data_IF_097779637644
#
_entry.id   IF_097779637644
#
_cell.length_a   1.000
_cell.length_b   1.000
_cell.length_c   1.000
_cell.angle_alpha   90.00
_cell.angle_beta   90.00
_cell.angle_gamma   90.00
#
_symmetry.space_group_name_H-M   'P 1'
#
loop_
_entity.id
_entity.type
_entity.pdbx_description
1 polymer ?
#
# COMPACT_ATOMS: atom_id res chain seq x y z
N UNK A 1 1.76 20.38 -8.48
CA UNK A 1 1.08 20.08 -7.08
C UNK A 1 0.95 18.94 -7.46
N UNK A 2 0.61 17.42 -6.17
CA UNK A 2 0.32 16.28 -6.55
C UNK A 2 -1.58 16.13 -6.74
N UNK A 3 -1.96 16.14 -7.82
CA UNK A 3 -3.32 15.22 -7.97
C UNK A 3 -3.84 14.16 -6.85
N UNK A 4 -4.50 14.75 -5.54
CA UNK A 4 -4.99 13.80 -4.45
C UNK A 4 -6.62 13.86 -4.71
N UNK A 5 -7.22 13.78 -5.90
CA UNK A 5 -8.66 13.93 -6.51
C UNK A 5 -8.56 12.20 -6.31
N UNK A 6 -9.90 12.38 -5.88
CA UNK A 6 -10.80 10.68 -5.78
C UNK A 6 -11.59 10.95 -7.38
N UNK A 7 -10.83 11.20 -8.61
CA UNK A 7 -11.40 11.39 -10.23
C UNK A 7 -11.08 9.57 -10.83
N UNK A 8 -11.80 9.85 -11.67
CA UNK A 8 -12.10 8.92 -12.99
C UNK A 8 -10.36 8.63 -13.41
N UNK A 9 -10.07 9.55 -13.91
CA UNK A 9 -8.63 9.64 -14.26
C UNK A 9 -7.79 9.13 -13.59
N UNK A 10 -7.32 9.51 -11.94
CA UNK A 10 -6.82 8.32 -11.25
C UNK A 10 -7.32 6.96 -10.84
N UNK A 11 -8.12 7.10 -10.96
CA UNK A 11 -8.62 5.14 -10.47
C UNK A 11 -8.65 4.56 -11.89
N UNK A 12 -8.19 5.42 -13.35
CA UNK A 12 -7.88 4.50 -13.94
C UNK A 12 -6.38 4.07 -14.11
N UNK A 13 -5.62 5.40 -13.55
CA UNK A 13 -4.18 5.59 -12.98
C UNK A 13 -3.92 3.92 -12.64
N UNK A 14 -5.08 3.86 -11.25
CA UNK A 14 -4.54 2.96 -10.36
C UNK A 14 -5.02 1.36 -10.79
N UNK A 15 -6.09 0.91 -11.86
CA UNK A 15 -6.15 0.45 -12.62
C UNK A 15 -5.31 -0.18 -13.21
N UNK A 16 -4.62 0.59 -13.98
CA UNK A 16 -3.67 -0.45 -14.78
C UNK A 16 -2.32 -0.50 -13.87
N UNK A 17 -2.17 0.38 -12.91
CA UNK A 17 -1.11 0.02 -12.05
C UNK A 17 -1.76 -1.65 -11.22
N UNK A 18 -2.39 -1.73 -10.80
CA UNK A 18 -3.26 -2.74 -10.31
C UNK A 18 -3.41 -4.22 -10.85
N UNK A 19 -3.56 -3.85 -12.10
CA UNK A 19 -4.50 -5.03 -12.89
C UNK A 19 -2.91 -5.41 -13.33
N UNK A 20 -1.62 -4.47 -13.47
CA UNK A 20 -0.20 -5.16 -14.01
C UNK A 20 0.40 -6.10 -12.86
N UNK A 21 -0.54 -6.14 -12.00
CA UNK A 21 -0.05 -6.98 -10.59
C UNK A 21 -0.84 -8.01 -10.76
N UNK A 22 -1.74 -8.16 -11.34
CA UNK A 22 -2.81 -8.60 -11.35
C UNK A 22 -4.26 -8.88 -9.83
N UNK A 23 -4.20 -8.09 -9.23
CA UNK A 23 -4.98 -7.32 -8.05
C UNK A 23 -6.61 -7.07 -8.40
N UNK A 24 -6.31 -7.03 -10.05
CA UNK A 24 -7.96 -6.96 -10.61
C UNK A 24 -8.13 -7.99 -10.53
N UNK A 25 -9.98 -8.15 -9.91
CA UNK A 25 -11.00 -9.20 -10.73
C UNK A 25 -11.84 -8.98 -11.76
N UNK A 26 -11.18 -9.26 -12.95
CA UNK A 26 -11.99 -8.87 -14.38
C UNK A 26 -13.37 -9.20 -14.33
N UNK A 27 -14.08 -10.03 -13.41
CA UNK A 27 -15.76 -10.20 -12.89
C UNK A 27 -15.92 -9.22 -12.52
N UNK A 28 -15.35 -8.56 -11.77
CA UNK A 28 -15.94 -7.59 -11.00
C UNK A 28 -15.98 -5.73 -11.47
N UNK A 29 -15.47 -5.95 -13.25
CA UNK A 29 -16.16 -5.06 -13.85
C UNK A 29 -17.09 -5.04 -14.63
N UNK A 30 -17.18 -3.82 -15.27
CA UNK A 30 -18.50 -3.59 -16.05
C UNK A 30 -19.22 -4.77 -16.99
N UNK A 31 -20.47 -5.12 -17.54
CA UNK A 31 -20.52 -6.05 -18.82
C UNK A 31 -20.31 -5.08 -19.68
N UNK A 32 -19.92 -4.20 -20.44
CA UNK A 32 -19.67 -3.69 -21.20
C UNK A 32 -18.05 -3.82 -21.33
N UNK A 33 -17.20 -3.43 -20.78
CA UNK A 33 -15.91 -4.12 -20.13
C UNK A 33 -15.48 -5.35 -20.40
N UNK A 34 -16.01 -5.93 -19.76
CA UNK A 34 -15.82 -7.59 -19.88
C UNK A 34 -16.42 -7.85 -21.53
N UNK A 35 -17.77 -7.49 -22.02
CA UNK A 35 -17.62 -7.92 -23.31
C UNK A 35 -16.67 -7.83 -24.24
N UNK A 36 -16.76 -6.36 -24.23
CA UNK A 36 -15.34 -6.05 -25.36
C UNK A 36 -13.70 -6.66 -24.91
N UNK A 37 -13.68 -6.99 -23.97
CA UNK A 37 -12.16 -7.94 -23.68
C UNK A 37 -12.50 -9.34 -23.73
N UNK A 38 -13.68 -9.70 -24.17
CA UNK A 38 -13.26 -11.66 -24.72
C UNK A 38 -13.91 -11.11 -25.86
N UNK A 39 -14.19 -10.51 -26.80
CA UNK A 39 -14.39 -9.84 -28.13
C UNK A 39 -12.38 -10.06 -28.48
N UNK A 40 -11.84 -9.13 -27.79
CA UNK A 40 -10.40 -8.95 -28.02
C UNK A 40 -9.46 -10.09 -27.76
N UNK A 41 -10.36 -10.39 -26.72
CA UNK A 41 -9.09 -12.55 -26.83
C UNK A 41 -9.28 -13.30 -28.06
N UNK A 42 -10.66 -13.32 -28.36
CA UNK A 42 -11.36 -13.98 -29.43
C UNK A 42 -10.54 -13.94 -30.93
N UNK A 43 -10.52 -12.38 -30.71
CA UNK A 43 -9.61 -12.13 -31.87
C UNK A 43 -8.32 -12.12 -31.84
N UNK A 44 -7.42 -11.54 -30.79
CA UNK A 44 -5.85 -12.37 -30.34
C UNK A 44 -5.91 -13.77 -30.98
N UNK A 45 -7.01 -14.90 -30.79
CA UNK A 45 -6.67 -16.45 -31.05
C UNK A 45 -6.94 -16.71 -32.45
N UNK A 46 -7.68 -15.82 -32.90
CA UNK A 46 -7.86 -16.04 -34.25
C UNK A 46 -6.61 -15.35 -35.01
N UNK A 47 -6.45 -14.29 -34.79
CA UNK A 47 -4.53 -13.75 -35.41
C UNK A 47 -3.40 -14.13 -34.93
N UNK A 48 -3.38 -15.66 -34.02
CA UNK A 48 -2.13 -16.12 -33.25
C UNK A 48 -2.31 -17.71 -34.25
N UNK A 49 -3.86 -17.93 -34.03
CA UNK A 49 -3.70 -19.17 -35.31
C UNK A 49 -2.85 -18.77 -36.74
N UNK A 50 -3.33 -17.81 -37.52
CA UNK A 50 -3.47 -17.40 -38.33
C UNK A 50 -1.65 -16.84 -38.82
N UNK A 51 -0.73 -16.26 -37.38
CA UNK A 51 0.48 -16.06 -37.57
C UNK A 51 1.51 -17.33 -37.45
N UNK A 52 0.88 -18.31 -37.15
CA UNK A 52 1.37 -19.79 -36.73
C UNK A 52 2.05 -20.15 -37.93
N UNK A 53 1.59 -20.16 -39.15
CA UNK A 53 1.86 -20.24 -40.90
C UNK A 53 3.39 -19.36 -41.02
N UNK A 54 4.10 -19.43 -41.35
CA UNK A 54 5.38 -18.49 -41.87
C UNK A 54 4.89 -17.46 -43.19
N UNK A 55 5.58 -16.54 -42.85
CA UNK A 55 4.53 -15.46 -43.65
C UNK A 55 5.29 -15.26 -45.37
N UNK A 56 5.73 -16.45 -45.27
CA UNK A 56 6.15 -16.75 -46.62
C UNK A 56 4.88 -17.69 -47.62
N UNK A 57 4.40 -18.82 -46.22
CA UNK A 57 3.60 -19.77 -46.73
C UNK A 57 1.64 -19.29 -46.86
N UNK A 58 1.91 -17.88 -46.68
CA UNK A 58 -0.01 -17.26 -46.25
C UNK A 58 0.01 -16.81 -47.85
N UNK A 59 -1.60 -17.60 -48.46
CA UNK A 59 -2.08 -16.73 -48.87
C UNK A 59 -2.56 -15.57 -48.97
N UNK A 60 -2.82 -14.90 -49.95
CA UNK A 60 -3.19 -13.32 -49.76
C UNK A 60 -4.79 -13.16 -49.38
N UNK A 61 -5.67 -14.17 -49.16
CA UNK A 61 -6.64 -14.41 -48.22
C UNK A 61 -6.51 -14.09 -46.67
N UNK A 62 -5.40 -14.47 -46.29
CA UNK A 62 -4.85 -14.83 -45.11
C UNK A 62 -4.55 -13.26 -44.33
N UNK A 63 -3.55 -12.98 -45.39
CA UNK A 63 -3.19 -11.64 -45.64
C UNK A 63 -3.74 -10.35 -45.15
N UNK A 64 -4.94 -10.73 -45.66
CA UNK A 64 -6.23 -9.54 -45.57
C UNK A 64 -6.99 -9.50 -44.99
N UNK A 65 -7.53 -11.19 -44.28
CA UNK A 65 -8.16 -11.22 -42.90
C UNK A 65 -6.84 -10.93 -42.11
N UNK A 66 -5.67 -11.39 -41.82
CA UNK A 66 -5.10 -10.68 -40.61
C UNK A 66 -5.00 -8.92 -40.30
N UNK A 67 -4.98 -8.39 -41.42
CA UNK A 67 -5.42 -6.81 -41.57
C UNK A 67 -6.19 -6.64 -41.23
N UNK A 68 -7.73 -6.87 -41.64
CA UNK A 68 -8.57 -6.74 -41.22
C UNK A 68 -9.01 -6.88 -39.51
N UNK A 69 -8.62 -8.54 -39.00
CA UNK A 69 -8.01 -8.64 -37.66
C UNK A 69 -7.53 -7.62 -37.03
N UNK A 70 -6.40 -6.91 -37.02
CA UNK A 70 -5.39 -5.56 -36.48
C UNK A 70 -6.37 -4.28 -36.46
N UNK A 71 -7.59 -3.83 -37.90
CA UNK A 71 -7.74 -2.86 -37.79
C UNK A 71 -8.90 -2.98 -36.87
N UNK A 72 -10.18 -4.36 -36.65
CA UNK A 72 -10.63 -4.37 -35.43
C UNK A 72 -10.52 -4.33 -34.01
N UNK A 73 -9.26 -5.12 -34.08
CA UNK A 73 -8.45 -5.02 -32.97
C UNK A 73 -8.03 -3.66 -32.07
N UNK A 74 -7.65 -2.42 -33.10
CA UNK A 74 -7.29 -1.35 -32.82
C UNK A 74 -9.32 -0.30 -32.05
N UNK A 75 -10.31 -1.25 -33.09
CA UNK A 75 -11.22 -0.10 -32.51
C UNK A 75 -11.90 -0.76 -31.73
N UNK A 76 -11.55 -1.98 -31.27
CA UNK A 76 -11.90 -2.48 -29.87
C UNK A 76 -10.95 -2.51 -28.66
N UNK A 77 -9.92 -2.41 -29.02
CA UNK A 77 -8.90 -0.79 -27.91
C UNK A 77 -9.17 0.42 -27.44
N UNK A 78 -9.98 0.77 -28.35
CA UNK A 78 -10.42 2.58 -28.19
C UNK A 78 -12.47 1.90 -27.67
N UNK A 79 -12.98 1.52 -28.05
CA UNK A 79 -13.97 0.64 -27.12
C UNK A 79 -14.04 0.14 -25.18
N UNK A 80 -12.72 -0.35 -25.34
CA UNK A 80 -12.07 -1.21 -24.13
C UNK A 80 -11.70 0.30 -23.51
N UNK A 81 -11.16 0.68 -23.96
CA UNK A 81 -10.50 2.40 -23.17
C UNK A 81 -11.86 3.30 -22.37
N UNK A 82 -12.83 3.54 -23.13
CA UNK A 82 -13.96 4.03 -23.01
C UNK A 82 -15.04 3.26 -22.26
N UNK A 83 -15.29 2.07 -22.64
CA UNK A 83 -15.52 1.21 -21.36
C UNK A 83 -15.02 1.53 -20.01
N UNK A 84 -13.34 1.56 -19.91
CA UNK A 84 -13.18 1.51 -18.65
C UNK A 84 -12.67 2.71 -17.80
N UNK A 85 -13.29 4.31 -18.91
CA UNK A 85 -12.99 4.96 -18.60
C UNK A 85 -14.74 5.81 -18.06
N UNK A 86 -15.81 4.82 -18.73
CA UNK A 86 -17.59 5.03 -17.95
C UNK A 86 -17.25 4.48 -16.53
N UNK A 87 -16.91 3.00 -16.45
CA UNK A 87 -16.59 2.27 -15.46
C UNK A 87 -15.92 3.34 -14.02
N UNK A 88 -14.67 3.83 -14.25
CA UNK A 88 -14.32 4.65 -13.52
C UNK A 88 -14.56 5.69 -13.21
N UNK A 89 -16.02 6.57 -14.28
CA UNK A 89 -16.31 7.76 -13.72
C UNK A 89 -17.41 7.33 -13.08
N UNK A 90 -18.16 6.36 -12.82
CA UNK A 90 -19.22 5.67 -11.97
C UNK A 90 -18.65 5.59 -10.50
N UNK A 91 -17.44 4.64 -10.70
CA UNK A 91 -16.49 4.84 -9.58
C UNK A 91 -16.33 6.06 -8.66
N UNK A 92 -15.89 7.18 -9.11
CA UNK A 92 -15.56 8.26 -9.05
C UNK A 92 -17.17 8.80 -8.24
N UNK A 93 -18.34 9.11 -9.25
CA UNK A 93 -19.34 9.44 -8.67
C UNK A 93 -19.87 9.17 -7.28
N UNK A 94 -19.77 7.31 -7.26
CA UNK A 94 -20.16 7.02 -5.83
C UNK A 94 -19.00 7.71 -4.78
N UNK A 95 -17.61 7.78 -5.08
CA UNK A 95 -16.66 7.60 -3.88
C UNK A 95 -16.82 9.13 -3.37
N UNK A 96 -17.52 10.27 -4.45
CA UNK A 96 -17.92 11.60 -4.06
C UNK A 96 -19.12 12.19 -3.84
N UNK A 97 -19.65 11.03 -3.81
CA UNK A 97 -21.25 11.50 -3.27
C UNK A 97 -21.46 11.54 -1.80
N UNK A 98 -22.20 11.75 -1.22
CA UNK A 98 -22.28 11.95 0.28
C UNK A 98 -22.52 11.27 1.46
N UNK A 99 -23.25 10.28 0.45
CA UNK A 99 -23.66 9.05 1.11
C UNK A 99 -22.26 7.85 1.51
N UNK A 100 -21.25 7.82 0.18
CA UNK A 100 -20.01 7.18 0.51
C UNK A 100 -19.26 7.34 1.57
N UNK A 101 -19.34 5.67 2.74
CA UNK A 101 -18.28 6.11 3.54
C UNK A 101 -17.57 5.00 3.48
N UNK A 102 -15.99 5.07 4.28
CA UNK A 102 -15.47 4.14 4.17
C UNK A 102 -15.76 2.97 5.55
N UNK A 103 -16.30 1.94 5.27
CA UNK A 103 -16.78 1.01 5.99
C UNK A 103 -15.95 -0.18 6.36
N UNK A 104 -15.70 -0.98 7.55
CA UNK A 104 -14.66 -1.98 7.90
C UNK A 104 -15.40 -3.30 8.74
N UNK A 105 -15.05 -4.24 8.44
CA UNK A 105 -15.20 -5.53 9.30
C UNK A 105 -14.41 -5.99 9.84
N UNK A 106 -14.94 -6.65 11.05
CA UNK A 106 -14.26 -7.01 12.07
C UNK A 106 -14.21 -8.96 11.63
N UNK A 107 -13.16 -9.48 11.82
CA UNK A 107 -12.92 -10.94 11.85
C UNK A 107 -11.73 -11.00 13.21
N UNK A 108 -12.13 -12.71 13.57
CA UNK A 108 -11.01 -13.20 14.90
C UNK A 108 -10.01 -14.49 14.05
N UNK A 109 -8.61 -13.86 13.97
CA UNK A 109 -8.00 -14.73 13.02
C UNK A 109 -6.86 -14.98 14.27
N UNK A 110 -6.97 -16.60 14.33
CA UNK A 110 -5.92 -16.99 15.18
C UNK A 110 -5.60 -16.46 16.65
N UNK A 111 -6.57 -16.23 17.08
CA UNK A 111 -6.95 -15.40 18.51
C UNK A 111 -6.26 -13.82 18.31
N UNK A 112 -6.25 -13.07 17.52
CA UNK A 112 -6.04 -11.53 17.04
C UNK A 112 -6.99 -11.04 16.35
N UNK A 113 -7.57 -9.59 16.81
CA UNK A 113 -8.32 -9.24 15.65
C UNK A 113 -8.11 -8.73 14.30
N UNK A 114 -8.66 -8.75 13.25
CA UNK A 114 -8.20 -8.60 11.58
C UNK A 114 -9.64 -7.67 11.61
N UNK A 115 -8.99 -6.57 10.75
CA UNK A 115 -10.27 -5.80 9.90
C UNK A 115 -10.00 -6.03 8.42
N UNK A 116 -11.30 -5.91 7.69
CA UNK A 116 -10.90 -5.79 6.53
C UNK A 116 -11.98 -4.92 5.93
N UNK A 117 -11.75 -4.08 4.82
CA UNK A 117 -12.78 -3.12 4.26
C UNK A 117 -13.60 -3.88 3.87
N UNK A 118 -15.00 -3.26 3.55
CA UNK A 118 -16.21 -3.81 3.41
C UNK A 118 -15.81 -3.48 1.71
N UNK A 119 -16.16 -5.10 1.39
CA UNK A 119 -15.79 -5.53 -0.14
C UNK A 119 -16.99 -4.37 -0.93
N UNK A 120 -16.11 -3.40 -2.20
CA UNK A 120 -16.93 -3.01 -2.71
C UNK A 120 -16.02 -2.20 -3.90
N UNK A 121 -16.78 -2.19 -5.13
CA UNK A 121 -15.23 -1.37 -6.59
C UNK A 121 -14.99 0.02 -5.84
N UNK A 122 -16.15 1.14 -4.91
CA UNK A 122 -15.97 2.02 -5.11
C UNK A 122 -14.69 2.38 -3.51
N UNK A 123 -14.66 1.55 -2.49
CA UNK A 123 -14.20 0.75 -1.00
C UNK A 123 -12.33 0.49 -1.92
N UNK A 124 -12.49 0.01 -2.47
CA UNK A 124 -10.98 -0.11 -2.89
C UNK A 124 -10.39 0.49 -3.65
N UNK A 125 -11.32 1.80 -4.74
CA UNK A 125 -10.69 2.58 -5.30
C UNK A 125 -10.03 3.63 -4.72
N UNK A 126 -11.16 4.03 -3.51
CA UNK A 126 -10.77 4.99 -2.81
C UNK A 126 -9.68 4.83 -1.47
N UNK A 127 -9.84 3.48 -1.47
CA UNK A 127 -8.29 2.95 -0.11
C UNK A 127 -7.31 3.09 -0.96
N UNK A 128 -7.09 2.49 -2.02
CA UNK A 128 -5.99 2.72 -3.09
C UNK A 128 -5.42 4.09 -3.41
N UNK A 129 -6.23 4.94 -3.42
CA UNK A 129 -6.03 6.17 -4.06
C UNK A 129 -5.30 7.06 -2.49
N UNK A 130 -6.04 6.85 -0.98
CA UNK A 130 -6.30 7.21 0.07
C UNK A 130 -4.86 7.00 0.03
N UNK A 131 -4.49 5.39 0.03
CA UNK A 131 -2.80 4.95 0.06
C UNK A 131 -1.66 5.72 -0.57
N UNK A 132 -2.10 5.91 -1.77
CA UNK A 132 -1.37 6.74 -2.66
C UNK A 132 -0.88 8.20 -2.71
N UNK A 133 -1.77 8.78 -1.92
CA UNK A 133 -2.09 10.25 -1.17
C UNK A 133 -1.20 10.03 0.16
N UNK A 134 -1.04 8.98 0.69
CA UNK A 134 -0.61 9.31 2.16
C UNK A 134 1.11 8.70 1.61
N UNK A 135 1.71 8.07 1.00
CA UNK A 135 2.56 7.65 0.47
C UNK A 135 4.03 8.55 -0.28
N UNK A 136 2.70 9.54 -1.11
CA UNK A 136 3.61 10.84 -1.76
C UNK A 136 3.53 11.79 -0.98
N UNK A 137 2.38 12.12 -0.34
CA UNK A 137 3.00 13.05 0.39
C UNK A 137 3.40 13.46 2.11
N UNK A 138 3.60 11.87 2.56
CA UNK A 138 4.59 11.65 3.76
C UNK A 138 5.65 10.99 3.45
N UNK A 139 5.94 10.94 1.90
CA UNK A 139 7.21 10.16 1.20
C UNK A 139 7.56 8.77 2.10
N UNK A 140 6.99 8.02 2.13
CA UNK A 140 6.64 6.55 2.84
C UNK A 140 7.83 6.00 1.72
N UNK A 141 8.74 5.12 2.21
CA UNK A 141 9.40 4.31 1.93
C UNK A 141 9.47 3.54 2.96
N UNK A 142 8.94 2.14 2.29
CA UNK A 142 8.58 0.43 2.65
C UNK A 142 9.86 -0.09 1.88
N UNK A 143 11.22 0.01 2.74
CA UNK A 143 12.02 -1.40 1.76
C UNK A 143 11.58 -2.67 2.22
N UNK A 144 11.59 -3.69 1.02
CA UNK A 144 11.30 -4.91 1.11
C UNK A 144 12.47 -5.62 1.83
N UNK A 145 12.27 -6.98 2.87
CA UNK A 145 12.65 -7.77 3.10
C UNK A 145 14.75 -8.21 2.35
N UNK A 146 14.46 -8.29 1.20
CA UNK A 146 15.23 -9.00 0.54
C UNK A 146 16.20 -7.99 0.24
N UNK A 147 15.68 -6.27 0.62
CA UNK A 147 16.31 -5.09 0.20
C UNK A 147 17.24 -5.18 1.85
N UNK A 148 16.71 -5.39 2.65
CA UNK A 148 16.85 -4.96 3.95
C UNK A 148 18.41 -6.11 3.98
N UNK A 149 18.04 -7.26 3.70
CA UNK A 149 18.93 -8.27 3.97
C UNK A 149 20.13 -8.19 2.87
N UNK A 150 19.97 -7.51 1.95
CA UNK A 150 20.70 -7.38 0.95
C UNK A 150 22.02 -5.87 1.64
N UNK A 151 21.38 -5.33 2.49
CA UNK A 151 21.98 -4.34 2.77
C UNK A 151 22.72 -4.18 3.96
N UNK A 152 22.60 -5.33 4.51
CA UNK A 152 22.85 -5.97 5.95
C UNK A 152 24.44 -7.15 5.37
N UNK A 153 24.20 -7.65 4.88
CA UNK A 153 25.04 -8.85 4.42
C UNK A 153 26.96 -8.10 3.93
N UNK A 154 27.05 -7.07 3.39
CA UNK A 154 28.54 -6.67 3.00
C UNK A 154 28.76 -5.84 5.02
N UNK A 155 27.85 -5.12 5.81
CA UNK A 155 27.96 -4.79 7.08
C UNK A 155 28.50 -5.94 7.73
N UNK A 156 28.19 -6.75 7.71
CA UNK A 156 28.63 -7.73 8.64
C UNK A 156 29.74 -8.48 8.46
N UNK A 157 30.52 -8.48 7.22
CA UNK A 157 32.02 -8.67 7.11
C UNK A 157 32.80 -7.54 7.07
N UNK A 158 32.71 -6.75 8.35
CA UNK A 158 33.53 -5.59 8.64
C UNK A 158 34.30 -6.00 9.77
N UNK A 159 35.53 -5.31 9.64
CA UNK A 159 36.79 -5.69 10.66
C UNK A 159 36.60 -4.86 11.45
N UNK A 160 35.40 -3.51 11.88
CA UNK A 160 35.52 -2.92 13.15
C UNK A 160 34.54 -3.97 13.69
N UNK A 161 35.19 -3.45 15.83
CA UNK A 161 33.59 -4.25 16.47
C UNK A 161 32.71 -3.58 16.31
N UNK A 162 31.71 -4.38 16.49
CA UNK A 162 30.05 -3.87 16.06
C UNK A 162 29.18 -4.14 17.08
N UNK A 163 28.24 -4.04 17.00
CA UNK A 163 26.89 -4.46 18.02
C UNK A 163 26.16 -4.59 17.24
N UNK A 164 24.72 -5.78 17.33
CA UNK A 164 23.95 -5.65 16.40
C UNK A 164 22.71 -5.58 17.37
N UNK A 165 21.76 -5.44 17.29
CA UNK A 165 20.45 -5.43 17.97
C UNK A 165 19.27 -5.82 16.93
N UNK A 166 18.40 -6.86 17.70
CA UNK A 166 18.05 -7.35 16.54
C UNK A 166 16.53 -7.49 17.64
N UNK A 167 15.35 -6.74 17.52
CA UNK A 167 14.09 -6.56 18.22
C UNK A 167 12.83 -6.46 17.72
N UNK A 168 11.85 -6.57 17.94
CA UNK A 168 10.34 -6.28 17.72
C UNK A 168 9.94 -5.52 18.63
N UNK A 169 8.41 -4.98 17.66
CA UNK A 169 7.50 -3.94 19.22
C UNK A 169 6.22 -4.59 19.15
N UNK A 170 6.15 -4.79 20.51
CA UNK A 170 4.75 -5.33 21.07
C UNK A 170 3.76 -4.74 20.49
N UNK A 171 2.60 -5.63 20.44
CA UNK A 171 1.64 -5.10 19.68
C UNK A 171 1.43 -4.23 18.67
N UNK A 172 2.62 -3.56 17.93
CA UNK A 172 2.81 -2.87 17.03
C UNK A 172 1.34 -1.99 16.57
N UNK A 173 0.60 -2.61 15.85
CA UNK A 173 -0.71 -1.95 15.56
C UNK A 173 -1.64 -1.41 16.82
N UNK A 174 -1.36 -2.33 17.80
CA UNK A 174 -2.51 -2.17 18.94
C UNK A 174 -1.77 -1.36 20.02
N UNK A 175 -0.76 -0.61 19.50
CA UNK A 175 -0.09 -0.04 20.35
C UNK A 175 -0.08 1.54 20.31
N UNK A 176 -0.40 1.47 18.88
CA UNK A 176 0.49 2.90 18.50
C UNK A 176 -0.65 3.87 18.96
N UNK A 177 -0.41 4.83 19.92
CA UNK A 177 -1.30 6.07 20.13
C UNK A 177 -2.29 7.26 18.63
N UNK A 178 -3.69 7.00 19.17
CA UNK A 178 -4.10 7.13 18.00
C UNK A 178 -4.11 9.22 17.90
N UNK A 179 -4.18 9.72 18.88
CA UNK A 179 -4.03 11.32 18.77
C UNK A 179 -2.49 11.89 18.35
N UNK A 180 -1.64 11.26 18.38
CA UNK A 180 -0.43 11.75 18.01
C UNK A 180 -0.39 11.28 16.59
N UNK A 181 -0.62 10.42 15.88
CA UNK A 181 -0.72 9.88 14.79
C UNK A 181 -1.75 10.85 13.62
N UNK A 182 -3.16 10.90 14.69
CA UNK A 182 -3.95 11.97 13.59
C UNK A 182 -3.60 13.17 13.74
N UNK A 183 -3.06 13.90 15.04
CA UNK A 183 -2.37 14.86 14.67
C UNK A 183 -1.52 15.60 13.69
N UNK A 184 -0.46 14.68 13.52
CA UNK A 184 0.50 14.25 12.61
C UNK A 184 -0.49 14.43 11.10
N UNK A 185 -1.13 13.76 10.96
CA UNK A 185 -1.78 13.61 9.70
C UNK A 185 -2.51 14.76 9.60
N UNK A 186 -3.54 15.38 10.47
CA UNK A 186 -4.14 16.51 10.33
C UNK A 186 -3.21 18.00 10.31
N UNK A 187 -2.80 18.19 11.01
CA UNK A 187 -1.26 18.98 10.92
C UNK A 187 -0.62 19.06 9.19
N UNK A 188 -0.65 18.35 8.84
CA UNK A 188 -0.05 18.34 7.42
C UNK A 188 -0.64 18.79 6.25
N UNK A 189 -0.27 20.38 6.03
CA UNK A 189 -1.04 20.97 4.92
C UNK A 189 -0.82 20.59 3.17
N UNK A 190 -0.42 19.59 3.44
CA UNK A 190 -0.07 18.72 1.97
C UNK A 190 -0.86 17.73 1.40
N UNK A 191 -1.41 17.07 2.42
CA UNK A 191 -2.65 15.95 2.20
C UNK A 191 -4.13 16.92 2.16
N UNK A 192 -4.71 16.13 1.57
CA UNK A 192 -5.80 17.09 1.12
C UNK A 192 -6.85 16.21 2.10
N UNK A 193 -8.22 17.19 2.55
CA UNK A 193 -8.95 17.31 2.99
C UNK A 193 -10.32 16.24 2.63
N UNK A 194 -10.11 15.46 1.76
CA UNK A 194 -10.42 14.50 1.80
C UNK A 194 -10.04 13.02 1.68
N UNK A 195 -8.77 13.31 1.71
CA UNK A 195 -8.16 11.65 1.93
C UNK A 195 -7.89 12.14 4.25
N UNK A 196 -7.66 13.14 4.26
CA UNK A 196 -7.90 13.52 5.84
C UNK A 196 -9.07 12.92 6.46
N UNK A 197 -10.37 13.13 5.58
CA UNK A 197 -11.90 13.02 6.10
C UNK A 197 -12.04 11.31 6.19
N UNK A 198 -11.75 10.49 4.87
CA UNK A 198 -11.57 9.17 4.86
C UNK A 198 -10.71 8.14 6.34
N UNK A 199 -9.49 9.21 6.74
CA UNK A 199 -8.76 8.28 7.76
C UNK A 199 -9.95 8.76 8.77
N UNK A 200 -10.21 9.78 9.17
CA UNK A 200 -11.32 10.13 10.36
C UNK A 200 -12.21 9.15 9.83
N UNK A 201 -13.44 8.36 9.08
CA UNK A 201 -14.00 7.84 8.85
C UNK A 201 -13.68 5.75 9.08
N UNK A 202 -12.42 5.74 8.84
CA UNK A 202 -11.74 4.83 9.14
C UNK A 202 -11.77 4.26 10.60
N UNK A 203 -11.08 5.77 11.42
CA UNK A 203 -10.77 5.77 12.69
C UNK A 203 -12.26 5.47 13.93
N UNK A 204 -13.13 6.27 12.90
CA UNK A 204 -14.68 6.18 13.79
C UNK A 204 -15.04 4.69 13.59
N UNK A 205 -14.82 4.25 12.37
CA UNK A 205 -15.60 2.49 11.88
C UNK A 205 -15.03 1.34 12.89
N UNK A 206 -13.05 1.82 13.02
CA UNK A 206 -12.58 1.04 13.99
C UNK A 206 -12.98 1.25 15.48
N UNK A 207 -12.85 2.05 16.23
CA UNK A 207 -13.08 2.70 17.23
C UNK A 207 -14.24 2.13 17.62
N UNK A 208 -15.86 1.93 16.88
CA UNK A 208 -17.55 1.60 16.91
C UNK A 208 -16.98 0.20 16.71
N UNK A 209 -16.18 -0.94 16.41
CA UNK A 209 -16.30 -2.37 15.94
C UNK A 209 -15.04 -2.68 17.17
N UNK A 210 -13.82 -1.97 17.83
CA UNK A 210 -12.95 -2.48 18.53
C UNK A 210 -13.62 -3.10 19.62
N UNK A 211 -12.57 -4.62 20.11
CA UNK A 211 -12.92 -5.28 21.57
C UNK A 211 -12.44 -4.27 22.34
N UNK A 212 -13.22 -3.04 23.27
CA UNK A 212 -12.70 -2.65 24.50
C UNK A 212 -11.85 -2.88 25.69
N UNK A 213 -12.20 -4.32 25.65
CA UNK A 213 -11.51 -4.95 26.73
C UNK A 213 -10.14 -5.84 26.20
N UNK A 214 -9.86 -5.67 25.07
CA UNK A 214 -8.13 -5.82 24.46
C UNK A 214 -7.40 -4.20 24.06
N UNK A 215 -8.54 -3.11 24.00
CA UNK A 215 -7.63 -2.02 24.05
C UNK A 215 -8.52 -0.67 24.39
N UNK A 216 -7.68 -0.28 24.89
CA UNK A 216 -8.17 1.30 25.31
C UNK A 216 -8.31 2.24 24.12
N UNK A 217 -9.24 2.47 24.77
CA UNK A 217 -10.10 4.09 23.67
C UNK A 217 -8.87 4.61 23.46
N UNK A 218 -8.87 5.28 21.85
CA UNK A 218 -7.91 6.34 21.37
C UNK A 218 -6.68 5.49 21.32
N UNK A 219 -6.30 4.04 21.59
CA UNK A 219 -4.97 3.49 21.10
C UNK A 219 -5.38 2.39 20.00
N UNK A 220 -4.27 2.25 19.24
CA UNK A 220 -4.62 1.14 18.12
C UNK A 220 -4.88 1.69 16.68
N UNK A 221 -4.66 0.58 15.80
CA UNK A 221 -5.08 1.34 14.49
C UNK A 221 -5.46 -0.39 13.61
N UNK A 222 -6.65 -0.39 12.53
CA UNK A 222 -7.08 -1.38 12.93
C UNK A 222 -6.14 -2.30 11.72
N UNK A 223 -5.86 -3.71 11.90
CA UNK A 223 -4.72 -4.52 11.86
C UNK A 223 -5.60 -5.27 10.59
N UNK A 224 -4.76 -5.60 9.31
CA UNK A 224 -5.43 -5.81 7.86
C UNK A 224 -5.56 -5.04 6.90
N UNK A 225 -5.90 -3.70 7.11
CA UNK A 225 -6.52 -2.91 6.24
C UNK A 225 -5.15 -1.97 5.78
N UNK A 226 -5.10 -1.66 4.24
CA UNK A 226 -4.05 -1.51 3.70
C UNK A 226 -3.71 -0.48 4.12
N UNK A 227 -4.06 1.02 4.10
CA UNK A 227 -3.93 2.06 4.65
C UNK A 227 -3.07 2.49 6.64
N UNK A 228 -3.36 0.95 7.08
CA UNK A 228 -2.77 0.91 8.62
C UNK A 228 -1.16 0.67 8.01
N UNK A 229 -0.75 0.04 7.17
CA UNK A 229 0.54 -0.03 7.07
C UNK A 229 1.32 1.52 6.65
N UNK A 230 0.63 2.28 5.80
CA UNK A 230 0.83 3.72 5.62
C UNK A 230 0.71 4.85 7.22
N UNK A 231 -0.47 4.83 7.80
CA UNK A 231 -0.22 5.19 9.34
C UNK A 231 1.00 5.12 9.95
N UNK A 232 1.06 3.64 10.09
CA UNK A 232 2.29 2.83 11.18
C UNK A 232 3.34 3.70 10.95
N UNK A 233 3.90 3.57 9.32
CA UNK A 233 4.89 4.75 8.96
C UNK A 233 5.22 5.97 9.42
N UNK A 234 4.17 6.62 8.99
CA UNK A 234 4.01 7.83 9.29
C UNK A 234 3.98 8.23 10.65
N UNK A 235 4.01 7.47 11.66
CA UNK A 235 4.24 7.12 13.42
C UNK A 235 5.30 7.27 13.55
N UNK A 236 5.99 6.47 12.82
CA UNK A 236 7.46 6.10 13.12
C UNK A 236 8.36 7.16 12.42
N UNK A 237 8.31 7.78 11.48
CA UNK A 237 8.79 8.04 10.89
C UNK A 237 9.99 9.15 11.91
N UNK A 238 9.55 9.73 13.09
CA UNK A 238 10.41 10.89 14.15
C UNK A 238 11.29 9.63 15.00
N UNK A 239 10.84 8.86 15.30
CA UNK A 239 11.75 8.36 16.16
C UNK A 239 12.94 7.21 15.13
N UNK A 240 12.15 6.47 13.73
CA UNK A 240 13.41 5.93 12.68
C UNK A 240 14.22 7.45 12.52
N UNK A 241 14.27 8.25 11.95
CA UNK A 241 14.93 9.36 11.68
C UNK A 241 15.92 9.62 12.88
N UNK A 242 15.37 9.68 13.72
CA UNK A 242 16.23 9.88 15.27
C UNK A 242 17.21 8.98 15.12
N UNK A 243 17.27 8.01 15.30
CA UNK A 243 17.50 6.42 15.57
C UNK A 243 18.91 6.70 14.50
N UNK A 244 18.52 7.03 13.00
CA UNK A 244 19.18 6.58 12.19
C UNK A 244 20.29 7.87 12.14
N UNK A 245 20.07 9.02 12.21
CA UNK A 245 20.70 10.00 12.84
C UNK A 245 22.39 10.49 13.72
N UNK A 246 22.02 9.12 14.53
CA UNK A 246 22.98 8.90 15.57
C UNK A 246 24.49 8.77 15.31
N UNK A 247 25.53 8.85 15.36
CA UNK A 247 27.10 8.89 15.34
C UNK A 247 27.53 7.23 15.14
N UNK A 248 27.10 7.16 16.12
CA UNK A 248 27.19 5.56 16.62
C UNK A 248 26.40 4.37 15.37
N UNK A 249 25.31 5.29 15.21
CA UNK A 249 24.50 3.67 14.17
C UNK A 249 24.97 3.87 12.71
N UNK A 250 25.38 2.47 12.86
CA UNK A 250 25.80 2.19 11.04
C UNK A 250 24.95 1.77 10.13
N UNK A 251 23.98 1.49 10.62
CA UNK A 251 23.15 0.75 9.80
C UNK A 251 21.45 0.61 10.72
N UNK A 252 20.41 1.15 10.50
CA UNK A 252 19.24 1.24 10.76
C UNK A 252 18.10 0.59 9.93
N UNK A 253 17.52 -0.46 10.20
CA UNK A 253 16.25 -0.70 8.98
C UNK A 253 15.34 -0.93 10.40
N UNK A 254 13.76 -0.63 10.04
CA UNK A 254 13.05 -1.86 9.97
C UNK A 254 11.64 -2.39 8.90
N UNK A 255 11.03 -3.22 9.29
CA UNK A 255 10.44 -4.15 8.94
C UNK A 255 8.74 -4.23 9.73
N UNK A 256 8.17 -3.23 9.39
CA UNK A 256 6.84 -3.29 10.21
C UNK A 256 7.38 -2.78 11.56
N UNK A 257 7.37 -4.31 12.30
CA UNK A 257 7.34 -4.79 13.69
C UNK A 257 8.53 -4.25 13.76
N UNK A 258 9.45 -5.55 13.01
CA UNK A 258 10.87 -5.78 13.29
C UNK A 258 11.93 -5.08 13.05
N UNK A 259 12.55 -4.84 14.11
CA UNK A 259 13.74 -3.78 14.30
C UNK A 259 15.17 -4.26 14.18
N UNK A 260 15.90 -3.69 12.76
CA UNK A 260 17.77 -4.22 12.99
C UNK A 260 17.92 -3.29 13.00
N UNK A 261 19.46 -2.52 13.78
CA UNK A 261 20.31 -1.82 13.81
C UNK A 261 21.65 -2.64 14.48
N UNK A 262 22.92 -1.87 13.55
CA UNK A 262 24.53 -2.28 13.69
C UNK A 262 24.65 -0.81 13.93
N UNK A 263 25.37 -0.80 15.38
CA UNK A 263 26.19 -0.04 15.69
C UNK A 263 27.68 -0.04 16.28
N UNK A 264 28.49 0.93 16.81
CA UNK A 264 29.96 1.05 16.80
C UNK A 264 29.83 1.91 18.75
N UNK A 265 30.73 1.50 19.27
CA UNK A 265 30.34 2.14 20.55
C UNK A 265 31.80 2.78 20.09
N UNK A 266 31.26 4.26 20.47
CA UNK A 266 32.11 5.27 20.03
C UNK A 266 32.98 5.64 21.46
N UNK A 267 32.48 5.74 22.68
CA UNK A 267 33.61 5.88 24.23
C UNK A 267 34.00 4.33 24.75
N UNK A 268 33.96 3.07 24.07
CA UNK A 268 34.29 1.99 24.91
C UNK A 268 33.75 1.82 26.40
N UNK A 269 32.98 2.52 26.63
CA UNK A 269 32.08 2.71 28.34
C UNK A 269 31.11 1.73 28.36
N UNK A 270 30.12 2.37 27.27
CA UNK A 270 29.03 1.38 26.99
C UNK A 270 28.58 0.36 26.90
N UNK A 271 28.09 -1.02 27.63
CA UNK A 271 27.72 -2.05 27.11
C UNK A 271 26.32 -1.85 25.98
N UNK A 272 26.15 -3.40 25.73
CA UNK A 272 24.98 -3.64 24.44
C UNK A 272 23.76 -3.32 25.60
N UNK A 273 23.86 -3.52 26.52
CA UNK A 273 22.86 -3.25 27.81
C UNK A 273 22.29 -1.69 27.87
N UNK A 274 23.24 -1.39 27.79
CA UNK A 274 22.93 0.50 27.87
C UNK A 274 22.42 0.70 27.07
N UNK A 275 22.76 0.79 25.64
CA UNK A 275 22.32 1.11 24.29
C UNK A 275 20.58 0.52 24.21
N UNK A 276 20.63 -1.30 24.80
CA UNK A 276 18.93 -1.60 24.28
C UNK A 276 18.02 -0.61 25.45
N UNK A 277 18.77 -0.97 26.80
CA UNK A 277 17.27 0.33 27.64
C UNK A 277 17.57 1.63 27.40
N UNK A 278 18.52 1.94 26.60
CA UNK A 278 18.27 3.43 26.38
C UNK A 278 16.97 3.39 24.69
N UNK A 279 17.06 2.64 24.28
CA UNK A 279 16.02 2.10 23.06
C UNK A 279 14.81 1.80 23.37
N UNK A 280 14.68 1.13 24.72
CA UNK A 280 13.29 0.84 25.37
C UNK A 280 13.03 2.04 25.65
N UNK A 281 13.35 3.11 25.83
CA UNK A 281 13.12 4.16 26.33
C UNK A 281 12.54 4.97 25.95
N UNK A 282 13.17 5.12 24.81
CA UNK A 282 12.79 5.96 23.65
C UNK A 282 11.45 5.70 22.87
N UNK A 283 11.04 4.16 22.75
CA UNK A 283 10.22 3.47 21.91
C UNK A 283 8.94 3.92 23.39
N UNK A 284 9.11 3.43 24.62
CA UNK A 284 8.24 3.76 25.56
C UNK A 284 7.89 5.20 25.40
N UNK A 285 8.19 6.40 25.40
CA UNK A 285 8.40 7.59 25.56
C UNK A 285 7.67 7.66 24.03
N UNK A 286 7.31 7.48 23.59
CA UNK A 286 5.98 7.15 21.93
C UNK A 286 5.00 6.36 22.43
N UNK A 287 4.59 5.84 23.46
CA UNK A 287 3.55 5.03 23.73
C UNK A 287 4.00 3.50 23.35
N UNK A 288 4.96 2.85 22.56
CA UNK A 288 5.17 1.65 22.06
C UNK A 288 6.25 1.02 23.25
N UNK A 289 6.67 -0.63 23.44
CA UNK A 289 7.26 -1.04 23.98
C UNK A 289 8.11 -2.11 22.89
N UNK A 290 9.62 -2.37 23.23
CA UNK A 290 10.19 -3.44 22.47
C UNK A 290 10.59 -4.45 23.38
#
# INVERSE_FOLDING_TARGET
>A
MLDQSFSAHNFEVLFNLENRKGHIDIKSMSRPYQAVLAEIKDKNEQLRELRKKKKADRTSEEFEKIEMLESELKELRIKKSEALVEDMSSIAEEVNSRHFSLTIDKHNYGGKEEFTLKESRASFYAMKQLMYNMKRTFKIEMPGRHQIMASIKPLMNMKMPIFIIRTDINSFYESIPQEHLLQKVYDNSLLSFKSKSFIKQVFQAYESIKDVSLTTAGVGIPRGIGISAMLSEVYMQDIDQKIKSRTEVIYYARYVDDIFMIFTSLDGHNSLNDYYKNLQKEFKSIGLEL
#
